data_IF_459537164168
#
_entry.id   IF_459537164168
#
_cell.length_a   1.000
_cell.length_b   1.000
_cell.length_c   1.000
_cell.angle_alpha   90.00
_cell.angle_beta   90.00
_cell.angle_gamma   90.00
#
_symmetry.space_group_name_H-M   'P 1'
#
loop_
_entity.id
_entity.type
_entity.pdbx_description
1 polymer ?
#
# COMPACT_ATOMS: atom_id res chain seq x y z
N UNK A 1 -8.38 -8.27 3.96
CA UNK A 1 -7.73 -6.79 3.29
C UNK A 1 -9.06 -6.19 2.45
N UNK A 2 -8.76 -7.10 0.96
CA UNK A 2 -9.97 -6.38 -0.11
C UNK A 2 -11.06 -5.81 0.52
N UNK A 3 -11.63 -5.75 1.29
CA UNK A 3 -12.83 -5.44 1.94
C UNK A 3 -12.29 -3.97 2.73
N UNK A 4 -11.55 -3.95 3.35
CA UNK A 4 -11.09 -2.50 3.92
C UNK A 4 -11.14 -1.92 3.08
N UNK A 5 -9.64 -1.83 2.08
CA UNK A 5 -9.86 -0.94 0.98
C UNK A 5 -10.53 -0.65 0.08
N UNK A 6 -11.59 -1.62 0.13
CA UNK A 6 -12.88 -1.51 -0.53
C UNK A 6 -13.97 -0.03 0.21
N UNK A 7 -14.11 -0.50 1.17
CA UNK A 7 -15.11 0.56 1.97
C UNK A 7 -14.40 1.61 2.21
N UNK A 8 -13.02 1.87 2.73
CA UNK A 8 -12.71 3.34 2.77
C UNK A 8 -12.88 4.35 1.38
N UNK A 9 -12.38 3.17 -0.03
CA UNK A 9 -12.27 3.70 -1.03
C UNK A 9 -13.69 3.95 -1.56
N UNK A 10 -14.53 3.80 -1.15
CA UNK A 10 -15.95 4.49 -1.39
C UNK A 10 -16.66 5.38 -0.41
N UNK A 11 -15.74 5.30 0.97
CA UNK A 11 -16.14 6.30 2.04
C UNK A 11 -15.48 7.88 1.22
N UNK A 12 -13.79 7.67 0.89
CA UNK A 12 -13.02 8.53 0.36
C UNK A 12 -13.95 8.98 -1.14
N UNK A 13 -14.25 8.54 -1.68
CA UNK A 13 -15.45 8.81 -2.95
C UNK A 13 -16.51 9.76 -2.16
N UNK A 14 -17.29 9.31 -1.24
CA UNK A 14 -18.38 10.10 -0.88
C UNK A 14 -18.17 11.58 -0.12
N UNK A 15 -16.61 11.52 0.59
CA UNK A 15 -16.15 12.64 1.05
C UNK A 15 -15.63 13.58 -0.08
N UNK A 16 -16.40 13.44 -0.99
CA UNK A 16 -15.56 13.75 -2.42
C UNK A 16 -13.87 14.00 -2.85
N UNK A 17 -13.19 13.13 -2.27
CA UNK A 17 -11.80 12.76 -2.76
C UNK A 17 -11.59 12.18 -4.06
N UNK A 18 -10.40 13.05 -4.65
CA UNK A 18 -10.31 12.93 -5.66
C UNK A 18 -8.84 12.56 -5.97
N UNK A 19 -8.24 11.80 -7.21
CA UNK A 19 -6.74 11.57 -7.52
C UNK A 19 -5.88 11.10 -6.24
N UNK A 20 -6.71 10.28 -5.24
CA UNK A 20 -6.35 9.95 -4.23
C UNK A 20 -6.19 8.05 -4.21
N UNK A 21 -4.81 6.87 -4.25
CA UNK A 21 -5.03 5.85 -3.70
C UNK A 21 -5.35 5.94 -2.78
N UNK A 22 -5.75 4.90 -2.22
CA UNK A 22 -5.97 3.80 -1.02
C UNK A 22 -5.03 2.55 -0.61
N UNK A 23 -4.57 2.69 0.39
CA UNK A 23 -3.59 1.70 0.35
C UNK A 23 -3.73 1.23 2.31
N UNK A 24 -2.92 0.01 2.30
CA UNK A 24 -2.31 -0.08 3.61
C UNK A 24 -1.11 0.56 3.96
N UNK A 25 -0.36 1.46 5.35
CA UNK A 25 0.61 1.27 5.90
C UNK A 25 0.53 0.67 7.07
N UNK A 26 1.73 -0.15 7.93
CA UNK A 26 1.87 -0.54 9.05
C UNK A 26 -0.11 -0.83 9.44
N UNK A 27 -0.62 -1.83 8.62
CA UNK A 27 -1.73 -2.21 8.90
C UNK A 27 -3.53 -1.13 8.83
N UNK A 28 -2.85 0.26 9.24
CA UNK A 28 -3.57 1.47 8.74
C UNK A 28 -4.02 1.38 7.40
N UNK A 29 -4.83 2.36 7.18
CA UNK A 29 -5.64 2.64 5.69
C UNK A 29 -4.84 4.26 5.82
N UNK A 30 -4.89 4.65 4.90
CA UNK A 30 -4.01 5.29 4.32
C UNK A 30 -4.53 6.05 2.92
N UNK A 31 -4.23 7.19 2.88
CA UNK A 31 -4.81 7.93 1.26
C UNK A 31 -3.59 8.70 1.40
N UNK A 32 -3.28 8.18 -0.18
CA UNK A 32 -2.20 8.37 -0.84
C UNK A 32 -2.42 9.94 -2.22
N UNK A 33 -1.74 10.99 -2.32
CA UNK A 33 -1.89 11.40 -3.71
C UNK A 33 -1.66 10.62 -4.94
N UNK A 34 -1.93 10.10 -5.89
CA UNK A 34 -1.62 9.52 -6.95
C UNK A 34 -0.68 9.82 -7.37
N UNK A 35 0.25 11.16 -7.59
CA UNK A 35 1.19 11.69 -8.28
C UNK A 35 2.77 11.52 -7.46
N UNK A 36 2.46 10.58 -5.78
CA UNK A 36 3.02 10.72 -5.08
C UNK A 36 3.17 8.96 -5.26
N UNK A 37 1.60 8.16 -5.50
CA UNK A 37 2.07 7.18 -5.29
C UNK A 37 2.27 6.22 -6.51
N UNK A 38 2.28 6.36 -7.58
CA UNK A 38 2.80 6.37 -9.09
C UNK A 38 4.54 6.41 -9.08
N UNK A 39 4.85 7.27 -8.19
CA UNK A 39 6.58 7.62 -8.47
C UNK A 39 7.61 6.52 -7.27
N UNK A 40 6.63 6.09 -6.14
CA UNK A 40 7.40 5.26 -5.30
C UNK A 40 7.71 3.83 -5.94
N UNK A 41 9.15 3.59 -6.17
CA UNK A 41 9.47 1.80 -6.52
C UNK A 41 9.11 1.40 -5.13
N UNK A 42 8.38 0.02 -5.32
CA UNK A 42 8.70 -0.82 -4.26
C UNK A 42 10.05 -1.34 -4.08
N UNK A 43 11.04 -1.15 -2.59
CA UNK A 43 11.94 -1.46 -2.75
C UNK A 43 11.97 -2.85 -2.12
N UNK A 44 12.40 -4.31 -2.71
CA UNK A 44 12.42 -5.03 -1.76
C UNK A 44 13.30 -5.08 -0.82
N UNK A 45 12.91 -5.62 0.40
CA UNK A 45 13.67 -5.71 1.59
C UNK A 45 14.98 -6.88 1.33
N UNK A 46 15.71 -6.43 1.33
CA UNK A 46 17.23 -7.18 0.71
C UNK A 46 17.57 -8.33 1.82
N UNK A 47 17.03 -7.97 3.14
CA UNK A 47 18.11 -8.68 4.11
C UNK A 47 16.82 -9.78 4.15
N UNK A 48 15.48 -9.80 3.64
CA UNK A 48 14.54 -10.79 3.85
C UNK A 48 14.86 -11.75 2.78
N UNK A 49 15.12 -11.36 1.49
CA UNK A 49 15.67 -11.93 0.56
C UNK A 49 17.17 -13.14 1.07
N UNK A 50 17.97 -12.23 1.59
CA UNK A 50 19.14 -13.15 1.98
C UNK A 50 19.03 -13.91 3.43
N UNK A 51 17.81 -14.01 4.00
CA UNK A 51 17.56 -15.05 4.97
C UNK A 51 16.84 -16.00 4.00
N UNK A 52 15.83 -16.36 2.93
CA UNK A 52 15.38 -17.20 2.18
C UNK A 52 16.64 -17.90 1.49
N UNK A 53 17.53 -17.35 1.38
CA UNK A 53 18.57 -17.47 0.37
C UNK A 53 19.83 -18.63 1.81
N UNK A 54 19.62 -18.06 2.73
CA UNK A 54 20.73 -19.01 3.92
C UNK A 54 19.15 -20.23 4.50
N UNK A 55 18.35 -20.15 4.11
CA UNK A 55 17.59 -21.26 4.93
C UNK A 55 16.83 -22.37 3.47
N UNK A 56 17.01 -21.82 2.50
CA UNK A 56 17.23 -22.75 1.33
C UNK A 56 18.18 -23.89 1.33
N UNK A 57 18.99 -24.47 2.23
CA UNK A 57 19.81 -25.70 2.43
C UNK A 57 19.61 -26.88 3.01
#
# INVERSE_FOLDING_TARGET
>A
NASRLGNAAVEALLDGQQSVMVGLQSDEIVLVPFRKAIKQHKRLNQHLVDIIDILNV
#
